data_IF_714336687796
#
_entry.id   IF_714336687796
#
_cell.length_a   1.000
_cell.length_b   1.000
_cell.length_c   1.000
_cell.angle_alpha   90.00
_cell.angle_beta   90.00
_cell.angle_gamma   90.00
#
_symmetry.space_group_name_H-M   'P 1'
#
loop_
_entity.id
_entity.type
_entity.pdbx_description
1 polymer ?
#
# COMPACT_ATOMS: atom_id res chain seq x y z
N UNK A 1 -12.34 10.17 -5.57
CA UNK A 1 -11.16 9.54 -5.05
C UNK A 1 -11.31 7.79 -6.16
N UNK A 2 -9.66 8.28 -6.46
CA UNK A 2 -9.53 6.86 -7.08
C UNK A 2 -8.51 6.31 -6.29
N UNK A 3 -8.23 5.13 -6.88
CA UNK A 3 -7.92 4.21 -6.26
C UNK A 3 -6.53 4.37 -5.39
N UNK A 4 -5.78 4.85 -5.98
CA UNK A 4 -4.33 5.45 -5.27
C UNK A 4 -4.33 6.56 -4.52
N UNK A 5 -5.22 7.35 -4.49
CA UNK A 5 -5.72 8.50 -3.36
C UNK A 5 -5.68 7.55 -2.30
N UNK A 6 -7.09 6.46 -2.05
CA UNK A 6 -7.48 5.74 -0.81
C UNK A 6 -6.22 4.93 -0.47
N UNK A 7 -5.28 4.28 -1.36
CA UNK A 7 -3.98 3.60 -1.35
C UNK A 7 -3.05 4.39 -0.12
N UNK A 8 -2.72 5.60 -1.01
CA UNK A 8 -1.96 6.54 0.04
C UNK A 8 -2.52 7.06 1.58
N UNK A 9 -3.47 7.28 1.52
CA UNK A 9 -4.33 7.42 2.61
C UNK A 9 -4.28 6.82 3.47
N UNK A 10 -4.55 5.27 3.52
CA UNK A 10 -4.08 4.09 3.80
C UNK A 10 -2.69 3.32 4.72
N UNK A 11 -1.95 3.76 3.40
CA UNK A 11 -0.87 3.54 3.68
C UNK A 11 0.11 5.22 5.08
N UNK A 12 -1.12 6.16 4.81
CA UNK A 12 -0.63 7.13 5.81
C UNK A 12 -0.86 7.00 7.00
N UNK A 13 -2.24 6.58 7.52
CA UNK A 13 -2.62 6.05 8.61
C UNK A 13 -1.89 5.13 9.29
N UNK A 14 -1.28 4.08 8.61
CA UNK A 14 -0.36 3.04 9.00
C UNK A 14 0.99 3.17 9.36
N UNK A 15 1.84 3.89 7.98
CA UNK A 15 2.87 4.73 8.47
C UNK A 15 2.94 5.95 9.25
N UNK A 16 2.04 6.63 9.90
CA UNK A 16 1.71 7.35 10.63
C UNK A 16 2.32 8.58 9.65
N UNK A 17 2.20 9.02 8.48
CA UNK A 17 2.92 10.15 7.60
C UNK A 17 2.22 10.21 6.29
N UNK A 18 2.25 11.52 6.13
CA UNK A 18 1.20 12.05 5.14
C UNK A 18 2.13 12.61 3.71
N UNK A 19 3.34 11.92 3.60
CA UNK A 19 4.25 11.80 2.58
C UNK A 19 3.67 11.24 1.46
N UNK A 20 3.05 10.31 1.19
CA UNK A 20 2.37 9.43 0.54
C UNK A 20 1.42 10.24 0.11
N UNK A 21 0.84 10.90 0.92
CA UNK A 21 -0.09 12.01 0.61
C UNK A 21 0.13 12.86 -1.04
N UNK A 22 0.87 13.61 -0.74
CA UNK A 22 2.03 14.57 -1.45
C UNK A 22 2.35 13.79 -2.55
N UNK A 23 3.38 12.61 -2.32
CA UNK A 23 4.14 12.16 -3.25
C UNK A 23 3.94 10.75 -3.11
N UNK A 24 3.07 10.32 -4.39
CA UNK A 24 3.00 8.57 -4.63
C UNK A 24 3.52 7.90 -5.60
N UNK A 25 4.86 8.46 -5.58
CA UNK A 25 5.90 8.01 -6.24
C UNK A 25 6.95 7.67 -4.89
N UNK A 26 6.72 8.00 -4.09
CA UNK A 26 7.73 7.55 -2.93
C UNK A 26 8.04 6.42 -2.90
N UNK A 27 9.38 6.13 -2.64
CA UNK A 27 9.79 5.31 -1.96
C UNK A 27 9.67 4.27 -0.81
N UNK A 28 8.78 3.63 -0.18
CA UNK A 28 7.71 3.52 0.82
C UNK A 28 9.24 2.72 1.84
N UNK A 29 9.91 1.67 1.06
CA UNK A 29 11.21 0.69 1.83
C UNK A 29 12.20 1.59 2.31
N UNK A 30 13.02 2.47 1.25
CA UNK A 30 14.18 2.97 1.17
C UNK A 30 13.91 4.10 1.65
N UNK A 31 12.57 4.53 2.17
CA UNK A 31 12.34 6.03 2.71
C UNK A 31 11.87 5.33 4.31
N UNK A 32 11.94 4.16 4.99
CA UNK A 32 11.66 3.57 6.42
C UNK A 32 10.16 4.07 6.22
N UNK A 33 9.26 4.34 5.23
CA UNK A 33 7.74 4.29 5.66
C UNK A 33 6.95 3.12 6.07
N UNK A 34 7.53 2.40 5.27
CA UNK A 34 6.92 0.54 5.66
C UNK A 34 8.44 -0.34 5.99
N UNK A 35 7.85 -0.62 7.35
CA UNK A 35 8.81 -2.40 7.59
C UNK A 35 7.73 -3.39 7.21
N UNK A 36 8.81 -4.41 8.22
CA UNK A 36 7.66 -5.21 8.14
C UNK A 36 6.64 -5.73 8.79
N UNK A 37 6.74 -4.63 9.87
CA UNK A 37 5.11 -4.44 10.82
C UNK A 37 3.90 -3.96 10.06
N UNK A 38 4.90 -2.37 9.83
CA UNK A 38 3.57 -1.65 8.60
C UNK A 38 3.15 -2.69 7.28
N UNK A 39 3.76 -3.23 7.33
CA UNK A 39 3.59 -3.81 5.93
C UNK A 39 2.68 -4.98 6.47
N UNK A 40 2.45 -5.65 7.52
CA UNK A 40 1.74 -6.77 7.66
C UNK A 40 0.58 -6.02 8.32
N UNK A 41 0.30 -5.03 9.03
CA UNK A 41 -0.93 -3.79 9.27
C UNK A 41 -1.44 -3.65 7.97
N UNK A 42 -0.64 -2.99 7.02
CA UNK A 42 -1.42 -2.30 5.35
C UNK A 42 -1.91 -3.19 4.68
N UNK A 43 -1.37 -4.83 4.75
CA UNK A 43 -2.22 -6.03 4.27
C UNK A 43 -3.49 -6.11 4.71
N UNK A 44 -3.67 -6.14 5.98
CA UNK A 44 -4.67 -6.23 6.59
C UNK A 44 -5.75 -5.36 6.75
N UNK A 45 -5.19 -3.78 6.47
CA UNK A 45 -6.08 -2.28 6.11
C UNK A 45 -6.84 -2.71 4.61
N UNK A 46 -5.75 -3.01 3.72
CA UNK A 46 -6.21 -3.00 1.85
C UNK A 46 -7.25 -4.33 2.15
N UNK A 47 -7.17 -5.66 2.60
CA UNK A 47 -7.94 -6.58 2.44
C UNK A 47 -9.17 -6.59 3.12
N UNK A 48 -9.45 -5.56 4.06
CA UNK A 48 -10.81 -5.09 5.08
C UNK A 48 -11.24 -3.96 3.82
N UNK A 49 -10.52 -2.97 3.41
CA UNK A 49 -11.11 -1.56 2.56
C UNK A 49 -11.22 -2.70 1.42
N UNK A 50 -11.11 -3.01 0.79
CA UNK A 50 -10.61 -3.59 -0.90
C UNK A 50 -11.81 -5.03 -0.83
N UNK A 51 -11.69 -5.68 -0.17
CA UNK A 51 -12.81 -6.86 0.33
C UNK A 51 -11.82 -8.56 -0.77
N UNK A 52 -10.91 -7.95 -0.31
CA UNK A 52 -9.57 -8.69 -1.09
C UNK A 52 -8.68 -9.85 -0.24
N UNK A 53 -8.11 -10.69 -0.68
CA UNK A 53 -7.20 -11.61 0.46
C UNK A 53 -6.16 -11.28 0.01
N UNK A 54 -4.99 -10.71 1.17
CA UNK A 54 -3.35 -10.60 0.78
C UNK A 54 -2.72 -11.30 1.87
N UNK A 55 -2.17 -11.88 1.13
CA UNK A 55 -1.30 -12.70 2.25
C UNK A 55 0.66 -11.72 2.16
N UNK A 56 1.48 -11.85 3.36
CA UNK A 56 2.78 -11.37 3.55
C UNK A 56 3.56 -12.45 2.12
N UNK A 57 3.23 -13.48 2.27
CA UNK A 57 4.34 -14.05 1.31
C UNK A 57 3.54 -13.95 -0.53
N UNK A 58 3.23 -12.82 -1.02
CA UNK A 58 2.75 -12.43 -1.89
C UNK A 58 3.57 -10.74 -2.16
N UNK A 59 3.97 -10.56 -0.76
CA UNK A 59 4.19 -9.16 -0.77
C UNK A 59 5.64 -9.30 -1.62
N UNK A 60 6.32 -8.71 -2.90
CA UNK A 60 7.23 -8.43 -3.67
C UNK A 60 7.42 -6.80 -3.42
N UNK A 61 8.59 -6.68 -2.33
CA UNK A 61 9.06 -5.31 -2.13
C UNK A 61 9.29 -4.43 -3.34
N UNK A 62 9.50 -4.34 -4.77
CA UNK A 62 9.91 -3.94 -5.80
C UNK A 62 8.50 -3.74 -6.39
N UNK A 63 7.58 -4.89 -6.52
CA UNK A 63 6.04 -4.28 -6.99
C UNK A 63 5.25 -3.78 -5.79
N UNK A 64 5.78 -3.72 -4.43
CA UNK A 64 5.01 -2.23 -3.57
C UNK A 64 5.84 -1.28 -3.22
N UNK A 65 6.51 -0.91 -3.86
CA UNK A 65 8.07 0.41 -3.38
C UNK A 65 7.11 1.23 -3.57
N UNK A 66 6.11 1.72 -4.13
CA UNK A 66 5.43 2.98 -4.17
C UNK A 66 3.92 2.77 -3.81
N UNK A 67 3.35 3.44 -3.34
CA UNK A 67 1.94 3.75 -2.97
C UNK A 67 0.99 3.63 -4.47
N UNK A 68 1.56 4.32 -5.60
CA UNK A 68 1.10 3.79 -6.80
C UNK A 68 0.93 2.50 -7.79
N UNK A 69 2.19 1.79 -7.11
CA UNK A 69 2.27 0.09 -7.18
C UNK A 69 1.51 -0.76 -6.84
N UNK A 70 1.52 -0.07 -5.81
CA UNK A 70 0.69 -1.05 -4.67
C UNK A 70 -1.13 -0.92 -5.17
N UNK A 71 -1.50 0.13 -5.41
CA UNK A 71 -2.63 0.69 -6.17
C UNK A 71 -3.19 0.12 -7.79
N UNK A 72 -1.99 -0.25 -8.08
CA UNK A 72 -1.51 -1.08 -9.93
C UNK A 72 -1.80 -2.47 -9.44
N UNK A 73 -1.23 -2.68 -8.44
CA UNK A 73 -1.39 -4.68 -8.03
C UNK A 73 -2.32 -4.51 -7.47
N UNK A 74 -3.26 -3.82 -7.00
CA UNK A 74 -4.77 -4.01 -5.95
C UNK A 74 -5.95 -3.80 -7.15
N UNK A 75 -5.79 -3.04 -8.28
CA UNK A 75 -6.88 -2.97 -9.30
C UNK A 75 -6.49 -4.18 -10.22
N UNK A 76 -5.56 -4.86 -10.56
CA UNK A 76 -5.22 -6.24 -11.36
C UNK A 76 -6.72 -6.91 -10.18
N UNK A 77 -6.65 -7.39 -8.72
CA UNK A 77 -6.73 -8.33 -7.78
C UNK A 77 -8.88 -7.71 -7.53
N UNK A 78 -9.00 -6.90 -7.92
CA UNK A 78 -10.23 -5.84 -7.73
C UNK A 78 -10.63 -6.29 -8.96
N UNK A 79 -10.29 -6.56 -9.86
CA UNK A 79 -10.42 -6.85 -11.62
C UNK A 79 -10.73 -7.92 -11.72
N UNK A 80 -10.20 -9.08 -11.26
CA UNK A 80 -10.56 -10.52 -11.21
C UNK A 80 -11.56 -10.96 -10.67
#
# INVERSE_FOLDING_TARGET
>A
MDLGERVAEIIARVADTDIVIGDREVRLYDRGILDSIATVELLLELSREFGVELSPAEVDREEWATPNRIAQYLEQRIAR
#
